data_IF_460758098604
#
_entry.id   IF_460758098604
#
_cell.length_a   1.000
_cell.length_b   1.000
_cell.length_c   1.000
_cell.angle_alpha   90.00
_cell.angle_beta   90.00
_cell.angle_gamma   90.00
#
_symmetry.space_group_name_H-M   'P 1'
#
loop_
_entity.id
_entity.type
_entity.pdbx_description
1 polymer ?
#
# COMPACT_ATOMS: atom_id res chain seq x y z
N UNK A 1 -4.11 -22.67 -11.92
CA UNK A 1 -2.99 -21.48 -10.87
C UNK A 1 -3.81 -20.09 -11.04
N UNK A 2 -4.81 -20.07 -10.80
CA UNK A 2 -6.01 -18.66 -10.63
C UNK A 2 -6.52 -18.96 -9.20
N UNK A 3 -6.70 -19.81 -8.70
CA UNK A 3 -7.41 -19.48 -7.46
C UNK A 3 -6.94 -19.46 -5.86
N UNK A 4 -5.49 -19.52 -5.80
CA UNK A 4 -4.60 -19.10 -4.97
C UNK A 4 -4.17 -17.45 -5.06
N UNK A 5 -4.09 -17.17 -6.67
CA UNK A 5 -4.21 -15.36 -6.57
C UNK A 5 -5.01 -14.91 -6.67
N UNK A 6 -6.47 -15.06 -6.53
CA UNK A 6 -7.55 -14.97 -6.49
C UNK A 6 -8.27 -14.78 -5.01
N UNK A 7 -7.61 -15.65 -4.22
CA UNK A 7 -7.86 -15.81 -2.47
C UNK A 7 -6.95 -15.00 -2.34
N UNK A 8 -5.72 -14.36 -2.87
CA UNK A 8 -4.43 -12.97 -2.86
C UNK A 8 -5.47 -11.89 -2.56
N UNK A 9 -5.57 -11.76 -3.48
CA UNK A 9 -6.53 -10.61 -3.91
C UNK A 9 -7.46 -10.39 -2.38
N UNK A 10 -8.19 -11.46 -3.06
CA UNK A 10 -9.30 -11.41 -1.47
C UNK A 10 -9.00 -10.51 -0.05
N UNK A 11 -8.10 -11.34 0.13
CA UNK A 11 -6.96 -10.99 1.68
C UNK A 11 -6.77 -9.68 1.23
N UNK A 12 -6.56 -9.22 0.24
CA UNK A 12 -6.25 -7.85 0.37
C UNK A 12 -6.87 -6.59 0.52
N UNK A 13 -7.86 -7.39 -0.59
CA UNK A 13 -9.05 -6.07 -0.50
C UNK A 13 -9.83 -6.28 0.93
N UNK A 14 -9.79 -7.55 1.74
CA UNK A 14 -10.31 -7.68 2.89
C UNK A 14 -9.80 -6.43 3.91
N UNK A 15 -8.25 -6.42 3.85
CA UNK A 15 -6.96 -5.46 4.58
C UNK A 15 -7.06 -4.31 4.70
N UNK A 16 -7.07 -3.92 3.11
CA UNK A 16 -7.63 -2.63 2.51
C UNK A 16 -8.98 -2.35 2.68
N UNK A 17 -10.17 -2.63 2.72
CA UNK A 17 -11.60 -2.18 3.29
C UNK A 17 -11.31 -1.96 4.58
N UNK A 18 -11.17 -3.02 5.75
CA UNK A 18 -10.90 -2.75 6.58
C UNK A 18 -9.81 -1.26 7.12
N UNK A 19 -8.64 -0.84 6.67
CA UNK A 19 -8.18 0.21 6.75
C UNK A 19 -9.27 0.98 6.31
N UNK A 20 -10.12 0.95 5.15
CA UNK A 20 -11.12 2.05 5.04
C UNK A 20 -12.14 2.10 5.89
N UNK A 21 -11.94 1.01 6.57
CA UNK A 21 -13.42 1.18 7.77
C UNK A 21 -12.57 2.04 8.59
N UNK A 22 -11.73 1.49 9.34
CA UNK A 22 -11.21 2.18 10.73
C UNK A 22 -11.36 3.71 10.20
N UNK A 23 -10.32 4.39 8.87
CA UNK A 23 -11.12 5.75 8.64
C UNK A 23 -11.95 6.01 8.69
N UNK A 24 -13.09 5.36 7.86
CA UNK A 24 -14.27 5.96 8.32
C UNK A 24 -14.82 5.85 9.51
N UNK A 25 -14.65 5.51 10.48
CA UNK A 25 -14.86 5.35 12.01
C UNK A 25 -14.16 5.77 12.72
N UNK A 26 -12.93 6.04 12.43
CA UNK A 26 -11.86 7.05 13.57
C UNK A 26 -11.28 8.13 12.80
N UNK A 27 -11.44 8.09 11.52
CA UNK A 27 -10.74 9.45 11.23
C UNK A 27 -11.98 10.82 11.35
N UNK A 28 -11.27 11.81 11.26
CA UNK A 28 -11.91 13.30 11.73
C UNK A 28 -12.52 13.92 10.52
N UNK A 29 -14.00 13.81 10.48
CA UNK A 29 -14.51 14.64 9.35
C UNK A 29 -14.70 16.00 9.05
N UNK A 30 -13.48 16.33 9.88
CA UNK A 30 -13.02 18.01 9.42
C UNK A 30 -12.26 18.31 10.56
N UNK A 31 -10.96 17.78 9.56
CA UNK A 31 -10.09 18.32 10.28
C UNK A 31 -9.63 19.58 10.29
N UNK A 32 -8.75 20.39 11.26
CA UNK A 32 -8.31 21.76 11.20
C UNK A 32 -7.12 21.65 10.43
N UNK A 33 -7.03 22.73 9.09
CA UNK A 33 -5.81 23.05 8.60
C UNK A 33 -4.81 22.75 9.33
N UNK A 34 -3.52 22.03 9.05
CA UNK A 34 -2.07 21.86 9.20
C UNK A 34 -1.03 22.21 8.61
N UNK A 35 -0.32 22.81 8.81
CA UNK A 35 0.58 22.87 8.04
C UNK A 35 1.48 21.70 7.43
N UNK A 36 2.10 21.05 6.47
CA UNK A 36 2.48 20.06 6.33
C UNK A 36 4.13 19.68 7.15
N UNK A 37 4.17 19.05 8.29
CA UNK A 37 4.99 18.46 9.15
C UNK A 37 6.25 17.71 8.38
N UNK A 38 7.52 18.40 8.47
CA UNK A 38 8.48 17.87 7.87
C UNK A 38 8.85 16.35 7.74
N UNK A 39 8.25 16.21 9.27
CA UNK A 39 7.99 14.51 9.62
C UNK A 39 7.27 13.53 9.16
N UNK A 40 5.99 14.04 9.41
CA UNK A 40 4.98 13.32 8.14
C UNK A 40 5.63 13.51 6.75
N UNK A 41 5.98 14.25 6.13
CA UNK A 41 6.40 14.31 4.52
C UNK A 41 7.69 13.06 4.34
N UNK A 42 8.35 13.35 5.27
CA UNK A 42 9.84 12.43 5.54
C UNK A 42 9.59 11.10 5.91
N UNK A 43 8.24 10.57 6.39
CA UNK A 43 8.12 9.47 6.78
C UNK A 43 7.08 8.53 5.51
N UNK A 44 6.24 9.76 4.93
CA UNK A 44 5.83 9.30 3.55
C UNK A 44 6.30 8.72 2.87
N UNK A 45 7.33 9.55 2.54
CA UNK A 45 8.52 9.79 1.28
C UNK A 45 9.47 8.39 1.71
N UNK A 46 9.62 7.97 3.03
CA UNK A 46 9.98 6.87 2.82
C UNK A 46 9.73 5.91 2.51
N UNK A 47 8.12 5.53 2.83
CA UNK A 47 7.13 4.28 2.96
C UNK A 47 6.97 4.50 1.52
N UNK A 48 6.99 5.65 0.72
CA UNK A 48 6.15 5.36 -0.37
C UNK A 48 7.65 5.11 -1.39
N UNK A 49 8.93 5.02 -0.96
CA UNK A 49 10.64 5.08 -1.31
C UNK A 49 10.82 3.76 -1.14
N UNK A 50 10.31 3.23 -0.48
CA UNK A 50 10.65 1.66 0.53
C UNK A 50 9.61 0.64 -0.56
N UNK A 51 8.55 1.39 -0.93
CA UNK A 51 7.28 0.20 -1.65
C UNK A 51 8.20 0.74 -3.23
N UNK A 52 8.34 1.65 -3.42
CA UNK A 52 9.11 1.37 -4.62
C UNK A 52 10.52 0.63 -5.28
N UNK A 53 11.35 0.95 -4.41
CA UNK A 53 12.41 0.22 -4.77
C UNK A 53 12.01 -1.43 -4.27
N UNK A 54 11.36 -1.99 -3.61
CA UNK A 54 10.86 -3.37 -3.57
C UNK A 54 9.95 -3.98 -4.89
N UNK A 55 9.25 -2.79 -5.39
CA UNK A 55 8.56 -3.35 -6.57
C UNK A 55 9.26 -3.41 -7.80
N UNK A 56 10.23 -2.20 -8.02
CA UNK A 56 11.16 -2.25 -8.72
C UNK A 56 12.11 -2.58 -9.09
N UNK A 57 13.07 -2.60 -8.16
CA UNK A 57 14.30 -3.18 -7.78
C UNK A 57 14.36 -4.49 -7.19
N UNK A 58 13.78 -5.43 -6.37
CA UNK A 58 13.69 -6.34 -5.86
C UNK A 58 13.07 -7.43 -6.27
N UNK A 59 11.76 -7.26 -6.55
CA UNK A 59 10.48 -8.00 -7.09
C UNK A 59 10.82 -8.75 -8.53
N UNK A 60 11.43 -8.01 -9.30
CA UNK A 60 12.13 -8.50 -10.75
C UNK A 60 13.09 -9.57 -10.52
N UNK A 61 14.11 -9.41 -9.50
CA UNK A 61 15.46 -10.00 -9.10
C UNK A 61 14.88 -11.66 -8.70
N UNK A 62 14.17 -11.67 -8.09
CA UNK A 62 13.62 -13.20 -7.40
C UNK A 62 13.36 -13.80 -8.34
N UNK A 63 13.09 -15.05 -8.76
CA UNK A 63 12.85 -16.39 -9.71
C UNK A 63 11.88 -17.13 -8.71
N UNK A 64 11.75 -17.07 -7.36
CA UNK A 64 11.08 -17.99 -6.46
C UNK A 64 9.73 -17.33 -6.30
N UNK A 65 8.78 -17.85 -7.05
CA UNK A 65 7.39 -17.22 -7.02
C UNK A 65 7.31 -16.63 -5.02
N UNK A 66 7.08 -17.92 -4.32
CA UNK A 66 7.17 -17.68 -3.17
C UNK A 66 8.28 -16.17 -2.33
N UNK A 67 9.33 -16.09 -2.85
CA UNK A 67 10.10 -14.99 -2.35
C UNK A 67 9.43 -14.03 -2.55
N UNK A 68 9.28 -13.98 -4.06
CA UNK A 68 8.25 -12.95 -4.55
C UNK A 68 7.11 -12.09 -3.94
N UNK A 69 6.44 -13.02 -3.82
CA UNK A 69 5.12 -12.94 -2.90
C UNK A 69 5.70 -12.00 -1.63
N UNK A 70 6.48 -12.87 -0.58
CA UNK A 70 6.98 -11.92 0.51
C UNK A 70 7.10 -10.73 0.63
N UNK A 71 8.35 -10.30 -0.73
CA UNK A 71 8.78 -9.01 -0.75
C UNK A 71 7.41 -8.16 -1.83
N UNK A 72 6.21 -8.60 -2.34
CA UNK A 72 5.14 -8.17 -2.94
C UNK A 72 4.37 -7.63 -1.37
N UNK A 73 3.99 -8.94 -0.48
CA UNK A 73 3.33 -8.19 0.84
C UNK A 73 4.33 -6.80 1.67
N UNK A 74 5.47 -7.46 1.51
CA UNK A 74 6.39 -5.61 2.31
C UNK A 74 5.68 -4.59 1.43
N UNK A 75 6.10 -4.56 0.16
CA UNK A 75 5.58 -3.35 -0.39
C UNK A 75 4.27 -2.53 -0.46
N UNK A 76 3.30 -4.00 -0.45
CA UNK A 76 1.84 -3.46 -0.34
C UNK A 76 2.00 -3.03 1.18
N UNK A 77 2.79 -3.64 2.57
CA UNK A 77 2.28 -3.67 3.96
C UNK A 77 2.59 -1.88 4.25
N UNK A 78 3.67 -1.86 3.07
CA UNK A 78 4.47 -0.23 3.90
C UNK A 78 3.55 1.00 2.58
N UNK A 79 2.58 0.28 1.54
CA UNK A 79 1.90 1.45 1.06
C UNK A 79 0.78 1.74 1.78
N UNK A 80 0.20 0.54 2.71
CA UNK A 80 -1.11 0.70 3.61
C UNK A 80 -0.46 1.67 5.19
N UNK A 81 0.46 1.45 5.56
CA UNK A 81 1.09 2.28 6.74
C UNK A 81 0.87 4.01 6.61
N UNK A 82 1.21 4.29 5.32
CA UNK A 82 0.54 5.54 4.58
C UNK A 82 -0.94 5.78 5.58
N UNK A 83 -1.39 4.89 5.24
CA UNK A 83 -3.03 5.45 5.61
C UNK A 83 -3.08 5.64 6.96
N UNK A 84 -2.19 4.62 7.50
CA UNK A 84 -2.27 4.50 9.14
C UNK A 84 -1.69 5.84 9.66
N UNK A 85 -0.27 6.80 8.82
CA UNK A 85 -0.09 7.62 9.45
C UNK A 85 -0.80 8.76 9.44
N UNK A 86 -1.59 8.64 8.22
CA UNK A 86 -3.22 9.66 7.90
C UNK A 86 -3.67 9.81 9.11
N UNK A 87 -4.51 8.82 9.20
CA UNK A 87 -5.58 8.57 9.77
C UNK A 87 -5.19 8.69 11.59
N UNK A 88 -4.22 8.13 11.93
CA UNK A 88 -3.91 8.23 13.27
C UNK A 88 -2.64 9.50 13.84
N UNK A 89 -1.93 9.68 13.09
CA UNK A 89 -1.28 10.87 13.27
C UNK A 89 -1.20 11.99 12.64
N UNK A 90 -1.65 12.29 11.85
CA UNK A 90 -1.95 13.32 10.91
C UNK A 90 -3.12 13.69 10.20
N UNK A 91 -4.27 13.68 10.81
CA UNK A 91 -6.01 13.31 10.33
C UNK A 91 -6.22 14.32 9.44
N UNK A 92 -5.57 15.45 9.28
CA UNK A 92 -5.95 16.51 8.01
C UNK A 92 -4.88 16.04 6.85
N UNK A 93 -4.40 14.80 6.43
CA UNK A 93 -3.50 14.45 5.48
C UNK A 93 -4.25 13.01 5.11
N UNK A 94 -5.50 12.88 6.17
CA UNK A 94 -5.79 11.26 6.11
C UNK A 94 -6.70 10.68 4.49
N UNK A 95 -6.98 11.94 4.02
CA UNK A 95 -7.74 11.50 2.58
C UNK A 95 -6.75 11.80 1.70
N UNK A 96 -5.35 12.26 1.47
CA UNK A 96 -4.21 12.35 0.92
C UNK A 96 -3.95 10.99 1.05
N UNK A 97 -3.48 10.63 2.04
CA UNK A 97 -2.64 9.07 2.11
C UNK A 97 -3.63 8.47 2.09
N UNK A 98 -5.04 8.68 2.17
CA UNK A 98 -5.79 7.27 1.38
C UNK A 98 -6.35 6.77 0.29
N UNK A 99 -5.89 8.04 -0.82
CA UNK A 99 -6.00 8.06 -2.36
C UNK A 99 -4.47 7.64 -2.24
N UNK A 100 -3.37 8.09 -2.13
CA UNK A 100 -1.89 7.73 -2.27
C UNK A 100 -1.96 6.62 -1.90
N UNK A 101 -1.89 5.80 -0.74
CA UNK A 101 -2.69 4.25 -0.52
C UNK A 101 -2.52 3.63 -1.78
N UNK A 102 -3.98 3.82 -2.09
CA UNK A 102 -4.66 3.45 -2.99
C UNK A 102 -4.23 3.14 -4.34
N UNK A 103 -3.89 4.07 -4.71
CA UNK A 103 -3.05 4.65 -5.73
C UNK A 103 -1.76 3.36 -5.82
N UNK A 104 -0.94 3.93 -5.16
CA UNK A 104 0.25 2.75 -4.59
C UNK A 104 -0.17 1.19 -4.84
N UNK A 105 -1.29 0.62 -4.38
CA UNK A 105 -1.54 -0.60 -4.41
C UNK A 105 -2.69 -1.27 -5.83
N UNK A 106 -2.83 0.01 -6.33
CA UNK A 106 -3.61 -0.44 -8.01
C UNK A 106 -2.32 -0.47 -8.88
N UNK A 107 -0.74 0.38 -8.99
CA UNK A 107 0.33 0.28 -9.26
C UNK A 107 0.38 -1.00 -9.29
N UNK A 108 0.33 -1.94 -8.02
CA UNK A 108 1.22 -3.13 -7.35
C UNK A 108 -0.03 -4.44 -8.55
N UNK A 109 -1.27 -4.04 -8.67
CA UNK A 109 -2.12 -4.87 -9.65
C UNK A 109 -1.26 -5.59 -10.68
N UNK A 110 -1.13 -4.52 -11.42
CA UNK A 110 -0.33 -4.79 -13.17
C UNK A 110 0.29 -5.79 -13.00
N UNK A 111 1.31 -6.10 -12.09
CA UNK A 111 2.29 -7.04 -11.68
C UNK A 111 2.26 -8.51 -11.49
N UNK A 112 0.87 -8.86 -11.22
CA UNK A 112 0.62 -10.08 -11.56
C UNK A 112 -0.19 -10.72 -12.88
N UNK A 113 -0.66 -10.10 -13.22
CA UNK A 113 -1.43 -10.13 -14.72
C UNK A 113 -0.13 -10.10 -15.30
N UNK A 114 0.81 -9.92 -15.69
CA UNK A 114 1.63 -9.85 -16.82
C UNK A 114 2.51 -10.91 -16.41
N UNK A 115 3.02 -11.66 -15.33
CA UNK A 115 3.37 -13.27 -15.38
C UNK A 115 3.20 -14.27 -16.08
N UNK A 116 2.32 -14.05 -17.02
CA UNK A 116 1.81 -14.89 -18.21
C UNK A 116 2.23 -14.96 -19.10
N UNK A 117 4.15 -14.66 -18.89
CA UNK A 117 5.09 -15.45 -20.23
C UNK A 117 5.88 -16.82 -19.27
N UNK A 118 4.82 -17.67 -20.04
CA UNK A 118 5.82 -18.90 -20.01
C UNK A 118 6.72 -19.16 -20.42
N UNK A 119 7.43 -19.41 -19.43
CA UNK A 119 8.93 -20.34 -19.65
C UNK A 119 9.37 -21.36 -18.14
#
# INVERSE_FOLDING_TARGET
>A
MSLKLNAFWLVWVIVFTGILAIRTRYGEANPESEDISPIYLSITLLLLLVSLVIRVLIIPRIDLLKKKLIYYFYGLATAEAIVLCGVFLYPYFQDFSTVLSATVVLVYFPFFIGTGKQS
#
